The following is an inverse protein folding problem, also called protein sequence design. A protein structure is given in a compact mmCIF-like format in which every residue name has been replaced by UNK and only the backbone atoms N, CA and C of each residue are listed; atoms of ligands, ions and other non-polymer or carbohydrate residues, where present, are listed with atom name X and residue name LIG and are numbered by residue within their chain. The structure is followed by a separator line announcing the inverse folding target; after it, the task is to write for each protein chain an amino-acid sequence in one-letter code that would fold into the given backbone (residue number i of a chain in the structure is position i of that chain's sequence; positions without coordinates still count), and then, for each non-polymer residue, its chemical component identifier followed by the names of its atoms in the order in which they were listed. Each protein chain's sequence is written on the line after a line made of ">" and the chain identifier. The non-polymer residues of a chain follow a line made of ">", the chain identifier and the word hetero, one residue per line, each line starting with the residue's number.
data_IF_888261730406
#
_entry.id   IF_888261730406
#
_cell.length_a   1.000
_cell.length_b   1.000
_cell.length_c   1.000
_cell.angle_alpha   90.00
_cell.angle_beta   90.00
_cell.angle_gamma   90.00
#
_symmetry.space_group_name_H-M   'P 1'
#
loop_
_entity.id
_entity.type
_entity.pdbx_description
1 polymer ?
#
# COMPACT_ATOMS: atom_id res chain seq x y z
N UNK A 1 41.23 12.36 -11.28
CA UNK A 1 40.75 11.16 -11.15
C UNK A 1 39.10 11.12 -11.25
N UNK A 2 38.25 10.59 -12.13
CA UNK A 2 36.98 10.64 -12.47
C UNK A 2 36.29 9.76 -11.54
N UNK A 3 35.05 9.93 -11.49
CA UNK A 3 33.91 9.17 -10.77
C UNK A 3 32.80 9.70 -12.02
N UNK A 4 32.83 9.25 -12.86
CA UNK A 4 31.39 9.36 -13.83
C UNK A 4 30.39 8.62 -13.25
N UNK A 5 29.40 9.11 -12.36
CA UNK A 5 28.31 7.94 -12.14
C UNK A 5 27.35 8.47 -13.31
N UNK A 6 27.53 7.09 -13.89
CA UNK A 6 26.57 7.33 -15.18
C UNK A 6 25.21 6.88 -13.95
N UNK A 7 24.27 8.14 -14.20
CA UNK A 7 22.45 8.27 -13.89
C UNK A 7 22.11 7.49 -15.34
N UNK A 8 22.00 6.06 -14.92
CA UNK A 8 20.66 6.15 -15.86
C UNK A 8 19.91 6.70 -15.34
N UNK A 9 19.27 7.80 -15.94
CA UNK A 9 17.93 8.38 -16.05
C UNK A 9 16.84 7.33 -16.99
N UNK A 10 16.78 6.35 -15.92
CA UNK A 10 15.50 5.55 -16.32
C UNK A 10 14.56 6.94 -16.08
N UNK A 11 14.03 6.91 -17.49
CA UNK A 11 13.17 7.51 -17.75
C UNK A 11 11.47 7.63 -16.80
N UNK A 12 11.65 7.83 -15.18
CA UNK A 12 10.46 7.36 -14.79
C UNK A 12 10.43 8.77 -14.02
N UNK A 13 9.01 9.77 -14.04
CA UNK A 13 8.90 10.02 -13.28
C UNK A 13 8.85 9.81 -11.44
N UNK A 14 9.56 10.60 -10.18
CA UNK A 14 9.06 9.68 -9.36
C UNK A 14 7.93 10.51 -9.05
N UNK A 15 6.68 10.16 -8.84
CA UNK A 15 5.69 10.88 -7.94
C UNK A 15 5.88 10.15 -6.56
N UNK A 16 6.52 10.09 -5.70
CA UNK A 16 6.54 9.49 -4.44
C UNK A 16 6.72 10.96 -3.76
N UNK A 17 5.75 10.55 -2.81
CA UNK A 17 5.32 11.73 -1.65
C UNK A 17 6.59 11.23 0.27
N UNK A 18 7.06 11.74 0.52
CA UNK A 18 7.58 11.37 1.72
C UNK A 18 6.37 11.37 2.94
N UNK A 19 5.67 10.51 3.23
CA UNK A 19 4.74 10.40 4.53
C UNK A 19 5.25 9.98 5.70
N UNK A 20 4.82 10.85 6.36
CA UNK A 20 5.06 10.73 8.31
C UNK A 20 4.05 10.28 8.51
N UNK A 21 4.20 8.59 8.51
CA UNK A 21 3.14 7.79 9.21
C UNK A 21 3.32 7.47 10.29
N UNK A 22 2.31 7.75 11.44
CA UNK A 22 2.26 7.19 12.90
C UNK A 22 2.47 5.86 12.99
N UNK A 23 2.96 5.55 14.20
CA UNK A 23 3.57 4.60 14.82
C UNK A 23 2.35 3.75 15.47
N UNK A 24 1.51 3.95 15.00
CA UNK A 24 0.18 3.12 14.91
C UNK A 24 -0.07 2.08 13.77
N UNK A 25 -0.53 0.68 14.26
CA UNK A 25 -1.06 -0.52 13.34
C UNK A 25 -2.13 0.61 12.23
N UNK A 26 -3.40 1.07 12.60
CA UNK A 26 -4.12 1.30 11.94
C UNK A 26 -3.87 2.48 10.95
N UNK A 27 -3.09 3.39 11.43
CA UNK A 27 -2.55 4.16 10.56
C UNK A 27 -1.81 3.96 9.51
N UNK A 28 -1.27 2.93 10.07
CA UNK A 28 -0.01 2.09 9.16
C UNK A 28 -0.84 1.41 7.83
N UNK A 29 -2.19 0.69 8.07
CA UNK A 29 -3.03 -0.15 7.18
C UNK A 29 -3.55 0.89 6.11
N UNK A 30 -3.73 2.20 7.21
CA UNK A 30 -4.54 2.95 6.42
C UNK A 30 -3.67 3.91 4.98
N UNK A 31 -2.58 4.06 5.50
CA UNK A 31 -1.56 4.47 4.83
C UNK A 31 -1.34 3.30 3.59
N UNK A 32 -0.99 2.44 3.51
CA UNK A 32 -0.97 1.06 2.54
C UNK A 32 -2.40 1.00 1.93
N UNK A 33 -3.68 1.21 2.44
CA UNK A 33 -4.99 1.51 1.42
C UNK A 33 -5.00 2.70 0.69
N UNK A 34 -4.18 3.60 1.19
CA UNK A 34 -3.68 5.15 0.28
C UNK A 34 -2.77 5.17 -0.75
N UNK A 35 -2.15 4.14 -0.47
CA UNK A 35 -0.88 3.86 -1.76
C UNK A 35 -1.51 2.69 -2.71
N UNK A 36 -2.20 1.64 -2.28
CA UNK A 36 -3.04 1.49 -3.09
C UNK A 36 -4.06 1.84 -4.20
N UNK A 37 -4.89 2.36 -3.29
CA UNK A 37 -5.41 3.96 -3.77
C UNK A 37 -5.05 4.37 -4.95
N UNK A 38 -3.77 4.80 -4.83
CA UNK A 38 -3.16 5.71 -5.80
C UNK A 38 -2.69 4.90 -6.94
N UNK A 39 -2.41 3.45 -6.71
CA UNK A 39 -1.86 2.98 -7.79
C UNK A 39 -3.08 2.29 -8.70
N UNK A 40 -4.60 1.74 -8.37
CA UNK A 40 -5.42 1.80 -8.96
C UNK A 40 -6.73 3.07 -8.90
N UNK A 41 -6.26 3.85 -8.86
CA UNK A 41 -7.07 5.09 -8.74
C UNK A 41 -8.65 4.76 -7.99
N UNK A 42 -8.67 4.48 -7.09
CA UNK A 42 -10.11 4.38 -6.15
C UNK A 42 -9.90 5.25 -5.21
N UNK A 43 -9.32 5.91 -4.89
CA UNK A 43 -9.41 7.82 -4.59
C UNK A 43 -10.19 8.63 -4.45
N UNK A 44 -11.27 8.24 -5.38
CA UNK A 44 -12.50 8.82 -5.67
C UNK A 44 -13.76 8.24 -4.99
N UNK A 45 -13.35 7.38 -4.39
CA UNK A 45 -14.53 6.54 -3.85
C UNK A 45 -14.89 7.41 -2.40
N UNK A 46 -15.79 7.82 -2.12
CA UNK A 46 -15.99 8.44 -0.50
C UNK A 46 -16.13 7.62 0.78
N UNK A 47 -16.05 6.70 0.41
CA UNK A 47 -16.29 5.83 1.68
C UNK A 47 -14.90 4.88 1.92
N UNK A 48 -14.20 4.82 0.48
CA UNK A 48 -12.16 4.49 0.38
C UNK A 48 -11.88 5.77 1.18
N UNK A 49 -12.44 6.97 1.02
CA UNK A 49 -11.50 8.02 1.44
C UNK A 49 -11.30 7.87 3.01
N UNK A 50 -12.72 8.06 3.33
CA UNK A 50 -12.11 7.74 4.63
C UNK A 50 -11.38 6.98 5.29
N UNK A 51 -11.14 6.20 4.95
CA UNK A 51 -10.02 4.60 5.50
C UNK A 51 -8.15 4.68 4.86
N UNK A 52 -8.64 5.78 4.00
CA UNK A 52 -7.28 6.03 3.33
C UNK A 52 -6.23 8.02 4.01
N UNK A 53 -7.30 8.35 5.09
CA UNK A 53 -6.95 9.46 5.59
C UNK A 53 -6.24 9.24 7.18
N UNK A 54 -5.05 8.67 7.01
CA UNK A 54 -4.48 8.45 7.88
C UNK A 54 -4.00 9.33 9.06
N UNK A 55 -4.22 10.08 9.35
CA UNK A 55 -4.31 11.61 9.85
C UNK A 55 -5.31 11.54 10.95
N UNK A 56 -6.44 10.90 10.67
CA UNK A 56 -7.70 10.90 11.42
C UNK A 56 -7.78 9.30 12.17
N UNK A 57 -6.80 9.06 12.12
CA UNK A 57 -7.39 7.21 12.73
C UNK A 57 -7.33 7.28 13.87
N UNK A 58 -7.10 7.99 15.09
CA UNK A 58 -8.01 7.98 16.20
C UNK A 58 -9.95 8.06 15.70
N UNK A 59 -9.74 8.39 15.03
CA UNK A 59 -11.63 8.85 14.70
C UNK A 59 -12.37 7.74 14.34
N UNK A 60 -11.44 6.34 14.14
CA UNK A 60 -12.47 5.22 13.77
C UNK A 60 -12.87 4.46 14.64
N UNK A 61 -14.08 4.40 14.64
CA UNK A 61 -14.71 3.31 15.23
C UNK A 61 -14.29 2.09 15.35
N UNK A 62 -14.54 1.00 16.58
CA UNK A 62 -14.31 0.16 16.50
C UNK A 62 -14.54 -1.02 15.45
N UNK A 63 -15.93 -0.93 14.87
CA UNK A 63 -16.50 -1.80 14.31
C UNK A 63 -15.40 -1.01 12.72
N UNK A 64 -15.40 0.04 11.88
CA UNK A 64 -14.91 1.00 11.51
C UNK A 64 -13.40 0.11 11.15
N UNK A 65 -12.50 -0.17 12.42
CA UNK A 65 -11.04 -0.70 12.05
C UNK A 65 -11.48 -2.29 11.46
N UNK A 66 -12.85 -3.18 11.99
CA UNK A 66 -12.96 -4.36 11.72
C UNK A 66 -13.15 -3.88 10.22
N UNK A 67 -13.67 -3.71 9.35
CA UNK A 67 -13.96 -2.96 8.09
C UNK A 67 -12.83 -2.74 7.75
N UNK A 68 -11.79 -1.58 8.13
CA UNK A 68 -10.20 -1.48 7.67
C UNK A 68 -9.74 -2.54 7.48
N UNK A 69 -9.56 -3.42 8.12
CA UNK A 69 -8.55 -4.74 8.59
C UNK A 69 -9.63 -5.83 7.73
N UNK A 70 -10.64 -6.20 7.37
CA UNK A 70 -10.87 -7.09 6.41
C UNK A 70 -10.39 -6.76 5.10
N UNK A 71 -11.12 -5.14 4.78
CA UNK A 71 -10.66 -4.10 3.30
C UNK A 71 -8.85 -4.46 3.24
N UNK A 72 -8.01 -4.56 3.98
CA UNK A 72 -6.51 -4.83 3.29
C UNK A 72 -6.39 -6.28 4.00
N UNK A 73 -7.45 -6.99 4.57
CA UNK A 73 -6.93 -8.36 3.91
C UNK A 73 -7.53 -8.82 2.53
N UNK A 74 -8.73 -8.60 1.89
CA UNK A 74 -9.29 -8.88 0.50
C UNK A 74 -8.05 -7.68 -0.33
N UNK A 75 -7.77 -6.66 0.17
CA UNK A 75 -6.54 -6.38 -0.85
C UNK A 75 -5.06 -6.58 0.05
N UNK A 76 -4.89 -7.59 -0.20
CA UNK A 76 -3.69 -8.41 0.15
C UNK A 76 -2.80 -7.71 -1.10
N UNK A 77 -1.06 -7.42 -0.45
CA UNK A 77 -0.15 -7.18 -1.32
C UNK A 77 -0.34 -8.65 -2.40
N UNK A 78 0.00 -9.41 -1.96
CA UNK A 78 -0.21 -10.75 -3.22
C UNK A 78 -0.90 -10.61 -4.44
N UNK A 79 -2.32 -10.19 -4.28
CA UNK A 79 -3.12 -9.81 -5.05
C UNK A 79 -2.99 -9.21 -6.30
N UNK A 80 -1.58 -8.11 -6.04
CA UNK A 80 -1.35 -7.05 -6.39
C UNK A 80 0.26 -7.28 -7.33
N UNK A 81 1.17 -8.51 -6.20
CA UNK A 81 1.77 -8.55 -6.72
C UNK A 81 2.44 -8.69 -8.18
N UNK A 82 3.43 -8.56 -8.64
CA UNK A 82 4.02 -8.79 -10.40
C UNK A 82 3.00 -8.51 -11.26
N UNK A 83 1.99 -7.17 -10.61
CA UNK A 83 1.03 -6.74 -11.74
C UNK A 83 1.09 -5.33 -11.28
N UNK A 84 1.17 -5.11 -9.98
CA UNK A 84 0.84 -3.51 -9.73
C UNK A 84 1.98 -2.66 -8.56
N UNK A 85 1.99 -3.49 -7.54
CA UNK A 85 3.84 -4.06 -7.28
C UNK A 85 4.75 -4.60 -7.37
N UNK A 86 6.03 -4.18 -7.46
CA UNK A 86 7.00 -4.66 -7.43
C UNK A 86 8.30 -4.31 -6.65
N UNK A 87 8.55 -5.81 -6.05
CA UNK A 87 9.43 -5.72 -5.03
C UNK A 87 10.99 -5.19 -5.58
N UNK A 88 11.19 -4.04 -5.67
CA UNK A 88 12.78 -4.08 -5.68
C UNK A 88 13.44 -2.96 -4.96
N UNK A 89 14.51 -3.32 -4.23
CA UNK A 89 15.26 -2.28 -3.46
C UNK A 89 16.44 -1.43 -4.19
N UNK A 90 16.98 -1.99 -5.62
CA UNK A 90 17.27 -1.43 -6.98
C UNK A 90 16.83 0.10 -7.27
N UNK A 91 15.45 -0.10 -8.05
CA UNK A 91 14.26 1.05 -7.80
C UNK A 91 14.02 2.26 -6.60
N UNK A 92 13.96 1.46 -5.65
CA UNK A 92 13.24 2.16 -4.20
C UNK A 92 14.54 3.07 -3.97
N UNK A 93 15.83 2.69 -4.07
CA UNK A 93 16.97 3.71 -4.02
C UNK A 93 16.63 4.10 -2.42
N UNK A 94 17.05 4.97 -1.97
CA UNK A 94 16.97 5.52 -0.38
C UNK A 94 15.65 5.56 0.09
N UNK A 95 14.31 5.64 -0.80
CA UNK A 95 13.50 5.62 -0.14
C UNK A 95 12.61 4.28 0.51
N UNK A 96 11.80 3.77 1.12
CA UNK A 96 11.22 2.81 1.20
C UNK A 96 9.60 2.25 0.67
N UNK A 97 9.56 3.63 -0.52
CA UNK A 97 8.69 3.19 -1.09
C UNK A 97 8.70 4.41 -2.37
N UNK A 98 8.64 3.86 -4.06
CA UNK A 98 8.51 4.68 -4.91
C UNK A 98 6.83 4.46 -5.46
N UNK A 99 6.63 5.58 -6.12
CA UNK A 99 5.39 5.36 -7.40
C UNK A 99 6.50 5.79 -8.57
N UNK A 100 5.88 5.25 -9.77
CA UNK A 100 6.41 5.05 -10.96
C UNK A 100 4.96 5.42 -12.28
N UNK A 101 4.95 6.41 -12.86
CA UNK A 101 3.57 6.32 -14.09
C UNK A 101 3.88 4.90 -15.30
N UNK A 102 2.73 4.51 -15.17
CA UNK A 102 2.93 3.67 -16.50
C UNK A 102 3.08 4.01 -17.37
N UNK A 103 2.96 5.32 -18.20
CA UNK A 103 3.22 6.10 -19.68
C UNK A 103 5.13 5.92 -19.59
N UNK A 104 5.53 5.41 -18.75
CA UNK A 104 7.05 5.27 -18.77
C UNK A 104 7.87 4.23 -18.45
N UNK A 105 6.94 3.14 -18.14
CA UNK A 105 7.36 1.60 -17.54
C UNK A 105 8.12 1.01 -19.15
N UNK A 106 9.41 1.78 -19.22
CA UNK A 106 10.45 0.80 -20.20
C UNK A 106 10.23 -1.01 -20.14
N UNK A 107 10.16 -1.57 -21.32
CA UNK A 107 10.55 -2.87 -21.47
C UNK A 107 10.56 -4.09 -20.61
N UNK A 108 11.06 -3.30 -19.20
CA UNK A 108 11.74 -4.74 -18.38
C UNK A 108 10.65 -5.00 -17.64
N UNK A 109 9.44 -3.95 -16.81
CA UNK A 109 8.49 -4.23 -16.20
C UNK A 109 7.20 -4.79 -16.50
N UNK A 110 6.80 -5.84 -17.03
CA UNK A 110 4.97 -6.14 -17.16
C UNK A 110 4.32 -5.79 -16.46
N UNK A 111 3.72 -4.18 -16.79
CA UNK A 111 2.98 -3.57 -15.57
C UNK A 111 1.68 -4.28 -16.21
N UNK A 112 0.59 -4.56 -15.34
CA UNK A 112 -1.15 -4.56 -15.46
C UNK A 112 -2.02 -3.36 -16.06
N UNK A 113 -2.02 -3.27 -17.21
CA UNK A 113 -3.30 -1.86 -17.44
C UNK A 113 -3.97 -1.63 -16.32
N UNK A 114 -4.85 -2.98 -16.28
CA UNK A 114 -5.92 -3.05 -15.24
C UNK A 114 -5.66 -4.31 -14.59
N UNK A 115 -6.74 -4.80 -13.60
CA UNK A 115 -6.89 -5.60 -12.79
C UNK A 115 -7.95 -5.71 -11.89
N UNK A 116 -8.65 -7.16 -11.76
CA UNK A 116 -9.89 -6.79 -10.62
C UNK A 116 -9.64 -6.93 -9.91
N UNK A 117 -9.89 -6.42 -9.27
CA UNK A 117 -9.86 -6.14 -7.27
C UNK A 117 -11.21 -5.83 -6.50
N UNK A 118 -11.68 -6.81 -6.05
CA UNK A 118 -13.00 -6.78 -5.08
C UNK A 118 -14.17 -7.21 -6.06
N UNK A 119 -14.39 -7.98 -7.67
CA UNK A 119 -14.77 -8.20 -8.34
C UNK A 119 -15.02 -7.27 -9.95
N UNK A 120 -14.76 -5.72 -9.26
CA UNK A 120 -14.50 -4.69 -10.27
C UNK A 120 -13.00 -4.80 -11.15
N UNK A 121 -13.29 -4.27 -12.27
CA UNK A 121 -11.75 -4.29 -12.78
C UNK A 121 -11.43 -2.45 -12.92
N UNK A 122 -10.22 -2.52 -12.18
CA UNK A 122 -10.10 -1.18 -11.55
C UNK A 122 -9.04 -1.04 -12.94
N UNK A 123 -8.58 -0.02 -13.90
CA UNK A 123 -7.44 0.66 -14.17
C UNK A 123 -6.18 1.00 -13.21
N UNK A 124 -5.31 0.42 -13.12
CA UNK A 124 -4.17 1.09 -12.88
C UNK A 124 -3.70 2.37 -13.64
N UNK A 125 -3.33 3.42 -12.74
CA UNK A 125 -2.24 4.53 -12.95
C UNK A 125 -0.68 4.59 -12.76
N UNK A 126 -0.85 3.84 -11.85
CA UNK A 126 1.08 4.01 -11.30
C UNK A 126 1.11 2.43 -10.86
N UNK A 127 2.65 2.29 -11.37
CA UNK A 127 3.11 1.09 -10.30
C UNK A 127 3.82 1.40 -9.49
N UNK A 128 3.72 0.93 -8.11
CA UNK A 128 4.68 1.07 -7.09
C UNK A 128 5.21 -0.03 -6.59
N UNK A 129 7.15 0.76 -6.07
CA UNK A 129 8.27 -0.35 -5.78
C UNK A 129 8.12 0.20 -4.49
N UNK A 130 8.40 -1.48 -3.99
CA UNK A 130 8.67 -1.36 -2.34
C UNK A 130 10.04 -1.96 -1.90
N UNK A 131 10.79 -1.89 -0.89
CA UNK A 131 11.46 -2.71 -0.38
C UNK A 131 10.87 -3.49 0.66
N UNK A 132 11.14 -4.88 0.88
CA UNK A 132 10.43 -5.82 1.95
C UNK A 132 10.88 -5.62 3.55
N UNK A 133 11.22 -4.00 3.80
CA UNK A 133 11.46 -3.80 5.30
C UNK A 133 9.76 -2.95 5.51
N UNK A 134 9.23 -2.22 4.06
CA UNK A 134 8.32 -1.30 4.01
C UNK A 134 6.89 -1.73 4.11
N UNK A 135 6.80 -3.18 3.33
CA UNK A 135 5.50 -4.12 3.47
C UNK A 135 5.53 -4.48 4.76
N UNK A 136 6.59 -5.15 5.41
CA UNK A 136 6.73 -5.81 6.42
C UNK A 136 6.17 -4.57 8.08
N UNK A 137 6.69 -3.51 7.94
CA UNK A 137 6.58 -2.53 8.83
C UNK A 137 5.13 -2.02 8.37
N UNK A 138 4.25 -1.56 6.87
CA UNK A 138 3.33 -0.79 7.20
C UNK A 138 1.96 -2.11 6.74
N UNK A 139 2.48 -2.85 6.73
CA UNK A 139 0.94 -3.93 6.23
C UNK A 139 1.11 -5.35 7.04
N UNK A 140 2.19 -6.32 7.08
CA UNK A 140 2.05 -7.90 7.79
C UNK A 140 2.16 -7.67 9.24
N UNK A 141 2.95 -6.49 9.70
CA UNK A 141 3.23 -6.35 11.39
C UNK A 141 1.83 -5.93 11.90
N UNK A 142 1.35 -5.21 11.17
CA UNK A 142 -0.01 -4.15 12.19
C UNK A 142 -1.14 -5.26 11.62
N UNK A 143 -1.11 -6.02 10.46
CA UNK A 143 -2.25 -6.89 10.22
C UNK A 143 -2.25 -8.27 11.55
N UNK A 144 -0.64 -8.49 11.67
CA UNK A 144 -0.15 -9.35 12.60
C UNK A 144 -0.89 -8.87 14.18
N UNK A 145 -0.64 -7.92 14.11
CA UNK A 145 -1.11 -7.29 15.63
C UNK A 145 -2.63 -6.97 15.85
N UNK A 146 -3.39 -6.30 14.93
CA UNK A 146 -4.58 -6.57 14.75
C UNK A 146 -5.50 -7.68 14.54
N UNK A 147 -4.87 -8.61 13.96
CA UNK A 147 -5.36 -10.28 13.88
C UNK A 147 -5.24 -10.43 15.34
N UNK A 148 -4.39 -10.49 16.29
CA UNK A 148 -4.21 -10.78 17.59
C UNK A 148 -4.81 -9.94 18.48
N UNK A 149 -5.68 -8.71 18.19
CA UNK A 149 -6.22 -7.95 18.73
C UNK A 149 -7.85 -8.62 18.47
N UNK A 150 -8.12 -8.74 17.53
CA UNK A 150 -9.61 -9.19 16.86
C UNK A 150 -10.09 -10.72 17.68
N UNK A 151 -8.80 -11.09 17.89
CA UNK A 151 -8.76 -12.96 17.95
C UNK A 151 -9.16 -12.86 19.78
N UNK A 152 -8.51 -12.39 20.52
CA UNK A 152 -8.55 -12.06 21.61
C UNK A 152 -9.74 -11.49 22.49
N UNK A 153 -10.37 -9.99 21.09
CA UNK A 153 -11.87 -9.75 21.38
C UNK A 153 -12.82 -10.80 21.24
N UNK A 154 -12.67 -11.56 20.43
CA UNK A 154 -13.88 -12.48 20.10
C UNK A 154 -14.01 -13.15 21.24
N UNK A 155 -12.33 -13.80 22.22
CA UNK A 155 -12.49 -14.94 22.90
C UNK A 155 -13.14 -14.51 24.25
N UNK A 156 -13.22 -13.28 24.72
CA UNK A 156 -13.73 -12.64 25.97
C UNK A 156 -15.19 -12.20 25.51
N UNK A 157 -15.93 -11.92 24.61
CA UNK A 157 -17.29 -12.38 24.63
C UNK A 157 -18.24 -13.69 24.55
N UNK A 158 -16.74 -14.80 25.06
CA UNK A 158 -17.46 -16.45 25.00
C UNK A 158 -17.48 -16.68 26.57
N UNK A 159 -17.92 -16.03 27.51
CA UNK A 159 -17.73 -16.50 28.96
C UNK A 159 -18.98 -15.51 29.16
N UNK A 160 -20.24 -15.63 29.18
CA UNK A 160 -21.45 -15.21 29.90
C UNK A 160 -22.38 -15.82 30.36
#
# INVERSE_FOLDING_TARGET
>A
MAVSFGRHQIGFERTGQTANVPDNDIAKLMYYLKCVCTTIDCNNEPEIRRFTDYSKWYNLSTDEQQELFALCYALSPDVFNDKVFFQSDALSGNSSNEFYEISQVSSQIVAARSIVVAGQTRRVNKIMTYKMSWIRNNYLEPMQRLAQRFTKKKSRCTIS
#
